data_IF_323944148322
#
_entry.id   IF_323944148322
#
_cell.length_a   1.000
_cell.length_b   1.000
_cell.length_c   1.000
_cell.angle_alpha   90.00
_cell.angle_beta   90.00
_cell.angle_gamma   90.00
#
_symmetry.space_group_name_H-M   'P 1'
#
loop_
_entity.id
_entity.type
_entity.pdbx_description
1 polymer ?
#
# COMPACT_ATOMS: atom_id res chain seq x y z
N UNK A 1 4.68 -42.18 26.71
CA UNK A 1 3.76 -41.27 27.33
C UNK A 1 3.34 -40.25 27.31
N UNK A 2 2.41 -40.15 27.41
CA UNK A 2 1.19 -38.34 27.64
C UNK A 2 2.01 -37.22 27.42
N UNK A 3 1.90 -36.78 26.67
CA UNK A 3 1.84 -34.86 26.60
C UNK A 3 1.78 -33.49 27.74
N UNK A 4 2.71 -33.20 27.70
CA UNK A 4 2.65 -31.84 27.86
C UNK A 4 1.74 -30.76 27.26
N UNK A 5 0.46 -31.14 27.51
CA UNK A 5 -0.53 -30.08 27.20
C UNK A 5 -0.69 -29.10 28.32
N UNK A 6 0.47 -27.78 28.38
CA UNK A 6 0.19 -26.76 28.99
C UNK A 6 -1.56 -26.48 28.49
N UNK A 7 -2.54 -26.43 28.54
CA UNK A 7 -3.98 -26.07 29.01
C UNK A 7 -3.97 -24.56 29.37
N UNK A 8 -3.39 -23.54 28.72
CA UNK A 8 -3.65 -22.28 28.96
C UNK A 8 -5.25 -22.01 28.99
N UNK A 9 -5.99 -22.01 30.19
CA UNK A 9 -6.85 -22.16 30.39
C UNK A 9 -7.40 -20.58 30.26
N UNK A 10 -8.20 -20.24 29.35
CA UNK A 10 -8.78 -18.28 28.93
C UNK A 10 -10.03 -18.96 30.29
N UNK A 11 -10.21 -18.54 31.92
CA UNK A 11 -10.94 -18.11 32.22
C UNK A 11 -11.37 -16.58 32.40
N UNK A 12 -12.57 -16.61 31.74
CA UNK A 12 -12.95 -15.14 31.83
C UNK A 12 -13.78 -15.32 33.31
N UNK A 13 -12.81 -14.50 34.65
CA UNK A 13 -13.25 -13.62 35.39
C UNK A 13 -14.48 -12.88 35.47
N UNK A 14 -15.20 -12.82 35.52
CA UNK A 14 -16.18 -11.62 35.90
C UNK A 14 -16.52 -11.83 37.59
N UNK A 15 -15.37 -10.63 37.81
CA UNK A 15 -15.73 -10.61 39.11
C UNK A 15 -16.83 -10.20 39.33
N UNK A 16 -17.93 -10.50 40.75
CA UNK A 16 -18.94 -10.15 41.16
C UNK A 16 -18.64 -10.45 42.88
N UNK A 17 -18.74 -9.29 43.25
CA UNK A 17 -18.50 -9.10 45.00
C UNK A 17 -18.79 -10.10 46.06
N UNK A 18 -17.92 -11.40 46.08
CA UNK A 18 -17.77 -12.24 46.96
C UNK A 18 -16.91 -13.04 46.78
N UNK A 19 -15.32 -13.23 47.25
CA UNK A 19 -14.54 -13.69 47.06
C UNK A 19 -14.34 -15.37 46.76
N UNK A 20 -15.56 -15.82 46.29
CA UNK A 20 -15.83 -17.68 45.61
C UNK A 20 -15.75 -17.25 43.81
N UNK A 21 -14.50 -17.68 43.19
CA UNK A 21 -14.33 -17.83 41.57
C UNK A 21 -15.45 -18.93 41.09
N UNK A 22 -16.57 -18.45 40.67
CA UNK A 22 -17.66 -19.32 39.65
C UNK A 22 -16.91 -19.77 38.31
N UNK A 23 -16.60 -21.18 38.54
CA UNK A 23 -15.99 -21.66 37.45
C UNK A 23 -16.73 -21.99 35.95
N UNK A 24 -16.99 -21.21 35.45
CA UNK A 24 -18.30 -21.84 34.52
C UNK A 24 -17.49 -22.55 33.44
N UNK A 25 -17.78 -24.45 33.45
CA UNK A 25 -17.48 -25.04 32.82
C UNK A 25 -17.96 -24.92 31.33
N UNK A 26 -17.14 -24.56 30.54
CA UNK A 26 -17.76 -24.23 29.17
C UNK A 26 -17.13 -25.70 28.10
N UNK A 27 -18.34 -25.73 27.66
CA UNK A 27 -17.88 -26.47 26.63
C UNK A 27 -16.71 -26.95 25.68
N UNK A 28 -15.87 -27.99 25.93
CA UNK A 28 -15.18 -28.24 25.02
C UNK A 28 -15.37 -27.32 23.23
N UNK A 29 -16.34 -28.19 23.09
CA UNK A 29 -16.56 -27.55 21.43
C UNK A 29 -16.28 -26.44 21.56
N UNK A 30 -17.26 -25.54 22.54
CA UNK A 30 -16.77 -24.34 22.31
C UNK A 30 -15.61 -23.46 22.30
N UNK A 31 -15.10 -23.80 23.42
CA UNK A 31 -13.95 -23.84 23.46
C UNK A 31 -12.75 -23.90 21.92
N UNK A 32 -13.09 -24.73 21.36
CA UNK A 32 -12.55 -25.36 20.45
C UNK A 32 -12.87 -24.06 18.85
N UNK A 33 -13.96 -24.05 19.05
CA UNK A 33 -14.58 -22.85 17.95
C UNK A 33 -13.80 -21.39 18.23
N UNK A 34 -13.56 -21.08 19.17
CA UNK A 34 -13.33 -19.88 19.94
C UNK A 34 -11.88 -19.73 19.31
N UNK A 35 -11.07 -20.53 19.66
CA UNK A 35 -9.36 -20.84 18.99
C UNK A 35 -9.41 -20.96 17.66
N UNK A 36 -10.43 -21.35 16.91
CA UNK A 36 -10.27 -21.52 15.78
C UNK A 36 -10.80 -20.13 14.99
N UNK A 37 -11.54 -19.61 15.49
CA UNK A 37 -11.87 -18.48 14.86
C UNK A 37 -11.09 -17.33 15.22
N UNK A 38 -10.30 -17.37 16.51
CA UNK A 38 -9.02 -16.52 16.60
C UNK A 38 -7.89 -16.37 15.56
N UNK A 39 -7.73 -18.39 15.49
CA UNK A 39 -6.96 -18.02 14.05
C UNK A 39 -6.88 -17.91 13.12
N UNK A 40 -8.04 -17.88 12.71
CA UNK A 40 -8.59 -17.42 11.16
C UNK A 40 -8.62 -15.78 11.28
N UNK A 41 -9.05 -15.02 12.12
CA UNK A 41 -9.27 -13.10 12.43
C UNK A 41 -7.50 -13.19 12.53
N UNK A 42 -6.55 -14.21 12.74
CA UNK A 42 -4.92 -13.80 12.63
C UNK A 42 -4.32 -14.13 11.55
N UNK A 43 -5.12 -15.24 10.71
CA UNK A 43 -4.32 -15.33 9.90
C UNK A 43 -4.60 -14.37 8.66
N UNK A 44 -5.66 -14.06 8.69
CA UNK A 44 -6.33 -12.81 7.85
C UNK A 44 -5.99 -11.47 8.10
N UNK A 45 -5.68 -11.63 9.04
CA UNK A 45 -5.20 -9.64 9.52
C UNK A 45 -3.47 -9.86 9.29
N UNK A 46 -2.68 -11.27 9.66
CA UNK A 46 -1.38 -11.58 8.65
C UNK A 46 -1.21 -11.41 7.23
N UNK A 47 -2.15 -12.36 6.72
CA UNK A 47 -2.36 -11.80 4.94
C UNK A 47 -2.89 -10.81 4.47
N UNK A 48 -3.80 -9.76 5.72
CA UNK A 48 -4.13 -8.48 5.00
C UNK A 48 -2.45 -7.36 5.25
N UNK A 49 -1.95 -7.63 5.85
CA UNK A 49 -0.40 -6.90 6.45
C UNK A 49 0.69 -7.53 5.28
N UNK A 50 0.94 -9.00 4.95
CA UNK A 50 1.47 -9.20 3.82
C UNK A 50 1.38 -8.49 2.65
N UNK A 51 0.37 -8.85 2.42
CA UNK A 51 -0.36 -7.71 0.90
C UNK A 51 -0.24 -6.66 1.10
N UNK A 52 -0.31 -5.50 2.09
CA UNK A 52 -0.28 -4.15 2.33
C UNK A 52 1.02 -3.50 2.39
N UNK A 53 1.90 -4.48 2.77
CA UNK A 53 3.62 -4.30 3.20
C UNK A 53 4.30 -4.59 1.35
N UNK A 54 3.76 -5.56 1.08
CA UNK A 54 4.12 -5.97 -0.56
C UNK A 54 3.66 -4.65 -1.25
N UNK A 55 2.52 -4.22 -1.24
CA UNK A 55 1.96 -3.11 -2.06
C UNK A 55 2.83 -1.65 -1.41
N UNK A 56 3.16 -1.36 -0.34
CA UNK A 56 3.84 0.05 0.08
C UNK A 56 5.06 -0.66 -0.57
N UNK A 57 5.75 -1.37 -0.24
CA UNK A 57 7.15 -1.71 -0.65
C UNK A 57 7.29 -1.66 -2.46
N UNK A 58 6.26 -1.53 -3.29
CA UNK A 58 5.90 -1.86 -4.64
C UNK A 58 6.08 -0.02 -5.04
N UNK A 59 4.85 0.65 -3.84
CA UNK A 59 4.41 1.92 -4.39
C UNK A 59 5.95 3.02 -4.00
N UNK A 60 6.72 2.49 -3.27
CA UNK A 60 7.93 3.07 -2.61
C UNK A 60 9.30 2.46 -3.76
N UNK A 61 9.47 1.77 -4.40
CA UNK A 61 9.95 1.80 -5.46
C UNK A 61 9.73 2.77 -6.78
N UNK A 62 8.29 2.50 -7.08
CA UNK A 62 8.03 2.64 -8.06
C UNK A 62 7.98 4.80 -7.76
N UNK A 63 7.78 5.05 -6.56
CA UNK A 63 7.98 6.74 -6.06
C UNK A 63 9.55 7.01 -6.48
N UNK A 64 10.47 6.24 -6.25
CA UNK A 64 11.96 6.25 -6.31
C UNK A 64 12.24 6.41 -7.42
N UNK A 65 11.64 5.32 -8.69
CA UNK A 65 11.92 5.22 -10.14
C UNK A 65 11.44 6.92 -10.39
N UNK A 66 10.11 6.98 -10.50
CA UNK A 66 9.82 8.00 -10.77
C UNK A 66 10.48 9.38 -10.36
N UNK A 67 11.25 9.55 -9.30
CA UNK A 67 11.13 10.22 -8.37
C UNK A 67 12.94 11.14 -9.07
N UNK A 68 14.12 9.89 -9.74
CA UNK A 68 15.21 9.58 -10.40
C UNK A 68 14.84 10.47 -11.70
N UNK A 69 13.91 10.55 -12.11
CA UNK A 69 13.66 10.60 -13.53
C UNK A 69 13.62 11.93 -13.86
N UNK A 70 14.27 13.21 -14.67
CA UNK A 70 14.50 14.23 -15.09
C UNK A 70 13.38 14.83 -14.91
N UNK A 71 12.32 16.04 -14.66
CA UNK A 71 10.84 16.65 -14.94
C UNK A 71 10.76 17.13 -16.18
N UNK A 72 12.10 17.51 -17.00
CA UNK A 72 11.84 17.62 -18.27
C UNK A 72 11.76 16.84 -19.32
N UNK A 73 12.26 14.95 -18.64
CA UNK A 73 12.90 14.16 -19.82
C UNK A 73 11.45 13.14 -19.33
N UNK A 74 10.45 13.51 -18.42
CA UNK A 74 9.61 12.51 -17.77
C UNK A 74 8.68 12.11 -18.44
N UNK A 75 7.60 12.67 -19.65
CA UNK A 75 7.02 12.36 -20.54
C UNK A 75 7.55 11.41 -21.66
N UNK A 76 9.02 11.57 -22.28
CA UNK A 76 9.98 11.29 -23.10
C UNK A 76 10.16 9.61 -22.73
N UNK A 77 10.80 9.64 -21.33
CA UNK A 77 11.59 8.45 -21.03
C UNK A 77 10.50 7.45 -20.28
N UNK A 78 9.68 7.98 -19.24
CA UNK A 78 8.41 7.32 -18.47
C UNK A 78 7.77 6.01 -19.65
N UNK A 79 7.95 5.08 -18.98
CA UNK A 79 7.75 4.02 -20.20
C UNK A 79 5.69 3.97 -20.20
N UNK A 80 5.52 4.70 -19.35
CA UNK A 80 3.51 4.71 -19.69
C UNK A 80 3.43 6.12 -21.12
N UNK A 81 4.41 6.89 -21.01
CA UNK A 81 4.22 7.74 -21.94
C UNK A 81 4.99 7.69 -23.61
N UNK A 82 6.16 7.00 -22.96
CA UNK A 82 6.90 6.48 -24.14
C UNK A 82 6.04 5.97 -25.30
N UNK A 83 6.10 6.64 -26.45
CA UNK A 83 5.57 6.66 -28.08
C UNK A 83 4.03 7.38 -28.17
N UNK A 84 3.59 7.36 -26.85
CA UNK A 84 2.37 8.47 -26.74
C UNK A 84 2.08 9.88 -27.45
N UNK A 85 3.40 10.57 -27.69
CA UNK A 85 3.43 11.79 -28.10
C UNK A 85 4.89 12.07 -29.01
N UNK A 86 4.75 12.82 -30.36
CA UNK A 86 5.07 12.95 -31.09
C UNK A 86 6.62 14.13 -31.14
N UNK A 87 5.34 15.55 -29.79
CA UNK A 87 6.44 16.31 -30.23
C UNK A 87 6.12 17.04 -28.86
N UNK A 88 7.50 17.48 -28.47
CA UNK A 88 7.58 18.55 -27.07
C UNK A 88 7.72 19.63 -27.27
N UNK A 89 7.85 20.59 -25.62
CA UNK A 89 7.79 21.61 -25.91
C UNK A 89 9.74 22.02 -24.91
N UNK A 90 9.97 23.26 -24.75
CA UNK A 90 10.93 23.28 -24.17
C UNK A 90 10.77 23.07 -22.80
N UNK A 91 9.48 22.91 -22.06
CA UNK A 91 9.51 22.65 -20.68
C UNK A 91 9.32 20.54 -20.56
N UNK A 92 9.25 20.25 -21.50
CA UNK A 92 9.29 18.78 -21.77
C UNK A 92 7.94 18.67 -21.94
N UNK A 93 6.54 19.30 -22.25
CA UNK A 93 5.26 19.39 -22.11
C UNK A 93 4.82 18.34 -23.37
N UNK A 94 4.10 17.76 -23.93
CA UNK A 94 3.65 16.98 -24.79
C UNK A 94 2.81 18.22 -25.66
N UNK A 95 2.80 18.46 -27.23
CA UNK A 95 2.33 19.70 -27.91
C UNK A 95 1.30 18.43 -28.80
N UNK A 96 1.89 17.62 -29.27
CA UNK A 96 1.36 16.87 -30.55
C UNK A 96 0.98 15.12 -29.69
N UNK A 97 -0.30 14.86 -30.36
CA UNK A 97 -0.23 13.27 -29.85
C UNK A 97 0.24 12.08 -30.78
N UNK A 98 0.35 10.87 -30.63
CA UNK A 98 1.23 9.89 -31.35
C UNK A 98 0.72 9.94 -32.82
N UNK A 99 -0.56 10.63 -32.93
CA UNK A 99 -0.80 10.89 -34.75
C UNK A 99 -0.28 12.18 -35.34
N UNK A 100 0.45 12.74 -34.56
CA UNK A 100 0.41 14.24 -34.93
C UNK A 100 -0.20 15.68 -34.57
N UNK A 101 -1.94 15.21 -33.94
CA UNK A 101 -2.84 16.05 -33.35
C UNK A 101 -2.04 16.83 -32.46
N UNK A 102 -2.83 18.27 -33.07
CA UNK A 102 -2.30 18.93 -31.85
C UNK A 102 -3.06 18.71 -30.34
N UNK A 103 -2.93 19.16 -28.96
CA UNK A 103 -3.27 18.07 -28.05
C UNK A 103 -4.23 19.21 -26.90
N UNK A 104 -5.83 18.98 -27.17
CA UNK A 104 -6.45 19.84 -26.73
C UNK A 104 -6.21 20.67 -25.18
N UNK A 105 -6.13 22.25 -25.41
CA UNK A 105 -5.91 22.89 -24.17
C UNK A 105 -5.94 22.23 -22.63
N UNK A 106 -7.16 21.47 -22.80
CA UNK A 106 -7.21 20.73 -21.49
C UNK A 106 -6.78 20.10 -21.25
N UNK A 107 -6.42 19.25 -22.41
CA UNK A 107 -4.89 18.40 -21.48
C UNK A 107 -3.48 18.23 -21.43
N UNK A 108 -3.26 19.64 -22.17
CA UNK A 108 -2.29 20.29 -22.24
C UNK A 108 -2.26 20.96 -20.55
N UNK A 109 -2.77 21.08 -20.36
CA UNK A 109 -3.04 21.56 -18.98
C UNK A 109 -2.98 20.55 -17.75
N UNK A 110 -3.92 19.51 -17.88
CA UNK A 110 -4.04 17.90 -17.07
C UNK A 110 -2.26 17.73 -17.31
N UNK A 111 -1.52 17.53 -18.54
CA UNK A 111 -0.09 17.07 -18.19
C UNK A 111 0.60 18.64 -17.90
N UNK A 112 0.58 19.54 -17.60
CA UNK A 112 1.61 20.61 -17.27
C UNK A 112 0.94 20.41 -15.29
N UNK A 113 0.18 19.99 -14.89
CA UNK A 113 -0.09 19.91 -13.91
C UNK A 113 0.55 18.16 -13.10
N UNK A 114 0.67 17.11 -14.29
CA UNK A 114 1.60 16.10 -13.93
C UNK A 114 2.86 16.39 -13.41
N UNK A 115 3.36 17.16 -14.85
CA UNK A 115 4.80 17.58 -14.77
C UNK A 115 5.06 18.71 -13.27
N UNK A 116 4.23 19.38 -12.99
CA UNK A 116 4.17 20.01 -11.79
C UNK A 116 4.41 19.18 -10.41
N UNK A 117 3.41 18.27 -10.40
CA UNK A 117 3.71 17.01 -9.39
C UNK A 117 4.84 16.34 -9.56
N UNK A 118 5.68 16.09 -10.39
CA UNK A 118 6.33 15.21 -11.03
C UNK A 118 7.59 15.90 -10.27
N UNK A 119 7.56 17.52 -10.92
CA UNK A 119 8.81 18.64 -10.59
C UNK A 119 9.14 18.13 -8.60
N UNK A 120 7.98 18.22 -8.23
CA UNK A 120 8.02 18.40 -6.74
C UNK A 120 8.50 17.18 -6.12
N UNK A 121 8.22 15.91 -7.09
CA UNK A 121 8.49 14.88 -6.14
C UNK A 121 9.84 14.31 -6.42
N UNK A 122 10.51 15.12 -7.91
CA UNK A 122 12.14 15.21 -8.09
C UNK A 122 12.75 15.98 -7.13
N UNK A 123 12.37 17.08 -6.34
CA UNK A 123 12.87 18.02 -5.69
C UNK A 123 13.09 17.03 -4.18
N UNK A 124 11.61 16.67 -3.96
CA UNK A 124 11.98 16.06 -2.55
C UNK A 124 13.10 14.57 -2.54
N UNK A 125 13.16 14.64 -4.10
CA UNK A 125 13.81 12.80 -4.25
C UNK A 125 15.87 13.74 -3.99
N UNK A 126 15.72 14.36 -4.85
CA UNK A 126 17.01 15.30 -4.70
C UNK A 126 17.68 16.03 -2.96
N UNK A 127 16.55 15.97 -2.11
CA UNK A 127 16.54 16.29 -0.78
C UNK A 127 16.79 15.01 0.26
N UNK A 128 16.35 14.18 -0.28
CA UNK A 128 16.41 13.05 0.28
C UNK A 128 17.36 12.32 -0.15
N UNK A 129 18.15 12.51 -1.29
CA UNK A 129 19.36 11.78 -1.95
C UNK A 129 20.49 12.58 -1.99
N UNK A 130 20.72 13.64 -1.97
CA UNK A 130 21.89 14.27 -1.85
C UNK A 130 22.09 14.87 -0.32
#
# INVERSE_FOLDING_TARGET
>A
MIVSVRAAQCIYLSADYCGRALVKLVSREELLREREEKRRKEDERLAKKARAAAEAEAKRRERLERGRIVPGLFFREHADHAGKYSRYDDQGLPTHDAAGEELPKARRKKLAKELDAQRKLHSEYLEQCG
#
